data_IF_801119759757
#
_entry.id   IF_801119759757
#
_cell.length_a   1.000
_cell.length_b   1.000
_cell.length_c   1.000
_cell.angle_alpha   90.00
_cell.angle_beta   90.00
_cell.angle_gamma   90.00
#
_symmetry.space_group_name_H-M   'P 1'
#
loop_
_entity.id
_entity.type
_entity.pdbx_description
1 polymer ?
#
# COMPACT_ATOMS: atom_id res chain seq x y z
N UNK A 1 -7.73 -17.80 -80.86
CA UNK A 1 -6.72 -17.23 -80.56
C UNK A 1 -7.23 -16.42 -79.64
N UNK A 2 -6.81 -16.42 -78.19
CA UNK A 2 -6.89 -15.27 -77.02
C UNK A 2 -5.85 -14.34 -77.52
N UNK A 3 -6.10 -12.96 -77.67
CA UNK A 3 -5.09 -12.27 -78.48
C UNK A 3 -4.17 -11.11 -77.27
N UNK A 4 -3.01 -11.49 -77.84
CA UNK A 4 -2.01 -11.56 -76.30
C UNK A 4 -1.83 -10.55 -75.14
N UNK A 5 -2.43 -9.76 -75.52
CA UNK A 5 -2.87 -8.14 -74.45
C UNK A 5 -3.81 -8.70 -73.65
N UNK A 6 -4.85 -9.92 -73.81
CA UNK A 6 -5.78 -10.12 -72.53
C UNK A 6 -4.99 -11.46 -71.99
N UNK A 7 -4.71 -11.73 -72.21
CA UNK A 7 -3.29 -13.22 -71.24
C UNK A 7 -2.55 -12.02 -70.16
N UNK A 8 -1.96 -10.90 -70.98
CA UNK A 8 -1.07 -10.26 -70.29
C UNK A 8 -2.04 -9.44 -68.93
N UNK A 9 -2.95 -9.15 -69.08
CA UNK A 9 -4.13 -8.23 -68.53
C UNK A 9 -4.43 -9.41 -66.96
N UNK A 10 -5.02 -10.63 -67.42
CA UNK A 10 -5.32 -11.53 -66.53
C UNK A 10 -3.91 -12.43 -65.87
N UNK A 11 -3.21 -12.01 -66.12
CA UNK A 11 -2.18 -12.52 -65.67
C UNK A 11 -1.14 -11.32 -64.62
N UNK A 12 -1.64 -9.93 -64.76
CA UNK A 12 -1.59 -9.24 -64.07
C UNK A 12 -2.57 -8.96 -62.76
N UNK A 13 -3.77 -8.98 -63.49
CA UNK A 13 -4.83 -9.10 -61.89
C UNK A 13 -4.67 -10.66 -61.12
N UNK A 14 -4.27 -11.34 -61.77
CA UNK A 14 -3.93 -13.09 -60.53
C UNK A 14 -2.63 -12.19 -59.70
N UNK A 15 -1.30 -11.69 -60.22
CA UNK A 15 -0.78 -11.21 -59.63
C UNK A 15 -1.13 -10.04 -58.85
N UNK A 16 -2.11 -9.13 -58.91
CA UNK A 16 -2.21 -8.24 -57.67
C UNK A 16 -3.29 -9.12 -56.94
N UNK A 17 -4.02 -9.80 -57.21
CA UNK A 17 -4.75 -11.01 -56.65
C UNK A 17 -4.22 -11.70 -55.58
N UNK A 18 -2.88 -12.54 -55.76
CA UNK A 18 -2.26 -12.86 -54.83
C UNK A 18 -1.25 -12.14 -53.88
N UNK A 19 -0.59 -10.96 -54.26
CA UNK A 19 -0.20 -10.12 -53.27
C UNK A 19 -1.05 -9.39 -52.90
N UNK A 20 -2.35 -9.22 -52.39
CA UNK A 20 -3.64 -9.20 -51.27
C UNK A 20 -3.59 -10.19 -50.57
N UNK A 21 -3.58 -11.41 -50.61
CA UNK A 21 -3.41 -12.36 -49.99
C UNK A 21 -2.72 -12.60 -48.76
N UNK A 22 -1.34 -12.58 -49.23
CA UNK A 22 -0.80 -12.09 -48.31
C UNK A 22 -0.12 -11.18 -47.25
N UNK A 23 -0.94 -9.97 -47.34
CA UNK A 23 -0.51 -8.47 -46.90
C UNK A 23 -1.51 -8.76 -45.32
N UNK A 24 -2.64 -9.87 -44.85
CA UNK A 24 -2.99 -9.75 -44.24
C UNK A 24 -3.24 -10.97 -43.09
N UNK A 25 -1.61 -11.48 -42.83
CA UNK A 25 -1.18 -11.63 -41.07
C UNK A 25 -0.50 -10.16 -40.60
N UNK A 26 -1.04 -9.67 -40.29
CA UNK A 26 -0.89 -8.85 -38.95
C UNK A 26 -0.90 -10.06 -37.44
N UNK A 27 -0.07 -10.74 -37.51
CA UNK A 27 0.46 -11.35 -36.17
C UNK A 27 0.89 -10.33 -35.15
N UNK A 28 -0.16 -10.40 -34.33
CA UNK A 28 -0.30 -9.41 -33.07
C UNK A 28 1.06 -10.23 -32.40
N UNK A 29 2.63 -9.23 -32.05
CA UNK A 29 3.62 -10.10 -32.10
C UNK A 29 3.60 -9.76 -30.18
N UNK A 30 3.10 -10.83 -29.45
CA UNK A 30 3.04 -11.02 -28.19
C UNK A 30 4.14 -10.24 -27.47
N UNK A 31 4.16 -8.77 -26.91
CA UNK A 31 5.32 -8.21 -25.70
C UNK A 31 5.41 -8.83 -24.64
N UNK A 32 6.68 -8.91 -24.82
CA UNK A 32 7.57 -9.01 -23.89
C UNK A 32 8.55 -8.50 -22.63
N UNK A 33 8.52 -8.55 -21.66
CA UNK A 33 9.60 -7.61 -20.96
C UNK A 33 10.35 -8.84 -19.80
N UNK A 34 11.12 -8.33 -18.99
CA UNK A 34 11.65 -8.91 -17.78
C UNK A 34 11.76 -8.20 -16.95
N UNK A 35 11.74 -8.78 -15.29
CA UNK A 35 11.52 -8.04 -14.40
C UNK A 35 12.77 -7.10 -13.71
N UNK A 36 13.52 -6.35 -13.09
CA UNK A 36 13.88 -5.84 -12.28
C UNK A 36 14.30 -6.21 -11.01
N UNK A 37 15.70 -6.22 -10.57
CA UNK A 37 15.56 -6.96 -9.27
C UNK A 37 14.56 -5.99 -8.10
N UNK A 38 14.12 -7.15 -7.62
CA UNK A 38 13.18 -7.01 -6.20
C UNK A 38 11.57 -6.13 -7.41
N UNK A 39 11.38 -6.20 -8.40
CA UNK A 39 10.15 -6.01 -9.06
C UNK A 39 9.21 -7.45 -8.75
N UNK A 40 8.04 -6.46 -8.41
CA UNK A 40 6.41 -7.51 -8.18
C UNK A 40 5.82 -6.84 -9.46
N UNK A 41 5.04 -7.92 -9.82
CA UNK A 41 4.08 -7.52 -10.83
C UNK A 41 3.46 -6.90 -10.94
N UNK A 42 2.88 -6.31 -9.93
CA UNK A 42 2.04 -4.81 -10.43
C UNK A 42 3.24 -3.71 -10.84
N UNK A 43 3.83 -3.64 -10.74
CA UNK A 43 5.05 -2.39 -10.61
C UNK A 43 5.58 -2.88 -11.98
N UNK A 44 6.11 -4.66 -12.16
CA UNK A 44 6.57 -4.81 -13.55
C UNK A 44 5.23 -4.14 -14.66
N UNK A 45 4.11 -4.37 -14.31
CA UNK A 45 3.28 -3.95 -15.54
C UNK A 45 2.49 -2.53 -15.39
N UNK A 46 2.91 -1.68 -14.14
CA UNK A 46 2.74 -0.68 -14.41
C UNK A 46 3.98 0.42 -14.92
N UNK A 47 5.30 -0.13 -15.13
CA UNK A 47 6.30 -0.05 -15.77
C UNK A 47 5.84 -0.17 -17.61
N UNK A 48 5.17 -1.12 -17.33
CA UNK A 48 4.75 -1.61 -19.20
C UNK A 48 3.38 -1.73 -19.15
N UNK A 49 3.21 -0.07 -18.72
CA UNK A 49 1.80 0.79 -18.84
C UNK A 49 1.01 0.07 -18.66
N UNK A 50 0.53 -1.60 -18.06
CA UNK A 50 -0.57 -2.08 -17.85
C UNK A 50 -0.92 -2.06 -16.76
N UNK A 51 -1.71 -0.82 -16.36
CA UNK A 51 -2.16 -0.53 -14.54
C UNK A 51 -3.29 -1.15 -14.07
N UNK A 52 -3.44 -2.11 -12.76
CA UNK A 52 -4.72 -2.77 -12.43
C UNK A 52 -5.09 -3.79 -12.25
N UNK A 53 -5.75 -4.35 -11.87
CA UNK A 53 -6.02 -5.59 -11.96
C UNK A 53 -6.67 -6.73 -12.80
N UNK A 54 -7.16 -5.72 -13.87
CA UNK A 54 -7.54 -6.63 -15.54
C UNK A 54 -6.32 -7.19 -15.42
N UNK A 55 -5.34 -5.96 -16.23
CA UNK A 55 -3.97 -6.22 -16.45
C UNK A 55 -3.28 -7.51 -15.35
N UNK A 56 -3.64 -6.95 -14.34
CA UNK A 56 -2.93 -8.38 -13.51
C UNK A 56 -3.12 -9.87 -13.49
N UNK A 57 -5.15 -9.86 -13.58
CA UNK A 57 -5.08 -11.06 -13.56
C UNK A 57 -4.91 -12.02 -15.40
N UNK A 58 -5.03 -10.90 -16.23
CA UNK A 58 -4.78 -11.28 -17.42
C UNK A 58 -3.45 -12.05 -17.41
N UNK A 59 -2.45 -11.25 -16.96
CA UNK A 59 -0.53 -11.61 -16.95
C UNK A 59 -0.75 -12.41 -16.24
N UNK A 60 -1.50 -12.95 -15.43
CA UNK A 60 -1.30 -13.99 -14.12
C UNK A 60 -1.44 -15.58 -14.99
N UNK A 61 -2.67 -15.25 -15.78
CA UNK A 61 -3.38 -15.95 -16.65
C UNK A 61 -2.24 -16.79 -17.76
N UNK A 62 -1.43 -15.62 -18.22
CA UNK A 62 -0.55 -15.81 -19.82
C UNK A 62 0.71 -16.02 -19.04
N UNK A 63 0.85 -15.72 -18.23
CA UNK A 63 2.32 -16.72 -17.37
C UNK A 63 2.26 -17.66 -16.58
N UNK A 64 0.89 -18.35 -16.23
CA UNK A 64 0.62 -19.22 -15.61
C UNK A 64 2.17 -20.30 -15.36
N UNK A 65 2.24 -20.48 -16.21
CA UNK A 65 3.50 -22.03 -16.70
C UNK A 65 4.67 -21.28 -16.49
N UNK A 66 4.92 -20.00 -16.60
CA UNK A 66 6.56 -19.45 -15.98
C UNK A 66 6.39 -19.24 -14.57
N UNK A 67 5.31 -18.63 -14.25
CA UNK A 67 5.41 -18.67 -12.87
C UNK A 67 5.25 -19.95 -11.70
N UNK A 68 4.59 -20.91 -12.37
CA UNK A 68 5.18 -22.31 -11.40
C UNK A 68 3.98 -21.89 -10.58
N UNK A 69 2.87 -21.55 -10.69
CA UNK A 69 1.60 -20.97 -9.55
C UNK A 69 2.38 -19.69 -8.40
N UNK A 70 3.60 -19.26 -8.38
CA UNK A 70 3.92 -18.22 -7.53
C UNK A 70 3.34 -17.08 -7.62
N UNK A 71 2.85 -15.83 -7.25
CA UNK A 71 2.44 -14.51 -7.57
C UNK A 71 3.98 -13.91 -7.30
N UNK A 72 4.99 -14.37 -7.98
CA UNK A 72 6.33 -13.61 -7.79
C UNK A 72 7.07 -13.80 -9.27
N UNK A 73 7.70 -12.67 -9.59
CA UNK A 73 8.75 -12.83 -10.61
C UNK A 73 10.21 -12.95 -10.60
N UNK A 74 10.64 -13.81 -11.47
CA UNK A 74 11.72 -14.24 -11.83
C UNK A 74 12.90 -13.68 -12.22
N UNK A 75 14.19 -12.99 -11.86
CA UNK A 75 15.20 -12.11 -12.73
C UNK A 75 15.65 -12.90 -13.78
N UNK A 76 15.75 -12.40 -14.73
CA UNK A 76 15.91 -12.78 -16.29
C UNK A 76 14.96 -13.54 -16.84
N UNK A 77 13.77 -13.92 -16.27
CA UNK A 77 12.97 -14.60 -17.16
C UNK A 77 11.96 -13.36 -17.93
N UNK A 78 11.64 -13.76 -19.25
CA UNK A 78 10.81 -12.82 -19.93
C UNK A 78 9.33 -13.60 -19.70
N UNK A 79 8.40 -12.76 -19.50
CA UNK A 79 6.98 -12.66 -19.21
C UNK A 79 6.31 -12.02 -20.51
N UNK A 80 5.02 -12.88 -20.67
CA UNK A 80 4.29 -12.46 -22.23
C UNK A 80 3.37 -10.78 -20.82
N UNK A 81 3.32 -9.85 -21.78
CA UNK A 81 2.27 -8.84 -21.30
C UNK A 81 1.16 -8.38 -22.13
N UNK A 82 0.31 -8.87 -21.10
CA UNK A 82 -1.35 -8.45 -21.70
C UNK A 82 -1.20 -7.49 -23.12
N UNK A 83 -1.79 -7.71 -23.60
CA UNK A 83 -1.96 -7.08 -24.76
C UNK A 83 -2.77 -5.77 -24.27
N UNK A 84 -2.16 -4.91 -25.34
CA UNK A 84 -3.07 -3.16 -24.82
C UNK A 84 -4.59 -3.16 -25.66
N UNK A 85 -5.34 -3.78 -24.91
CA UNK A 85 -6.56 -3.50 -25.31
C UNK A 85 -7.06 -2.05 -24.84
N UNK A 86 -8.09 -1.25 -25.93
CA UNK A 86 -8.91 0.30 -25.37
C UNK A 86 -9.08 -0.19 -23.77
N UNK A 87 -8.25 0.88 -22.89
CA UNK A 87 -8.50 0.99 -21.32
C UNK A 87 -10.27 0.51 -21.30
N UNK A 88 -10.63 -0.57 -20.27
CA UNK A 88 -11.70 -0.85 -20.00
C UNK A 88 -11.90 0.53 -18.43
N UNK A 89 -12.36 1.44 -18.91
CA UNK A 89 -12.20 3.15 -18.66
C UNK A 89 -12.35 2.66 -16.74
N UNK A 90 -11.18 2.87 -16.32
CA UNK A 90 -11.03 3.49 -15.28
C UNK A 90 -10.46 5.15 -15.74
N UNK A 91 -11.07 5.74 -15.44
CA UNK A 91 -10.72 7.20 -16.05
C UNK A 91 -9.18 7.68 -15.00
N UNK A 92 -8.19 8.15 -15.68
CA UNK A 92 -6.82 8.51 -14.44
C UNK A 92 -7.83 9.38 -13.40
N UNK A 93 -7.67 8.47 -12.20
CA UNK A 93 -8.21 9.26 -11.56
C UNK A 93 -7.31 9.35 -10.21
N UNK A 94 -6.99 10.98 -10.61
CA UNK A 94 -6.70 11.57 -9.48
C UNK A 94 -6.97 12.15 -8.24
N UNK A 95 -6.54 11.47 -7.03
CA UNK A 95 -6.64 11.77 -5.57
C UNK A 95 -6.15 13.35 -5.42
N UNK A 96 -6.86 14.41 -5.18
CA UNK A 96 -5.98 15.11 -4.13
C UNK A 96 -6.09 15.52 -2.61
N UNK A 97 -4.86 14.84 -2.46
CA UNK A 97 -4.59 14.73 -0.85
C UNK A 97 -3.70 15.77 -0.23
N UNK A 98 -4.10 17.36 0.32
CA UNK A 98 -3.06 18.19 0.43
C UNK A 98 -2.21 17.61 2.10
N UNK A 99 -2.43 17.01 2.67
CA UNK A 99 -1.69 16.45 3.91
C UNK A 99 -0.62 15.35 3.31
N UNK A 100 -0.65 15.07 1.81
CA UNK A 100 0.77 14.23 1.67
C UNK A 100 1.96 15.53 1.63
N UNK A 101 1.54 16.85 1.77
CA UNK A 101 2.40 17.59 1.70
C UNK A 101 2.21 18.22 -0.40
N UNK A 102 3.00 19.37 -0.67
CA UNK A 102 2.77 19.65 -2.09
C UNK A 102 2.81 19.35 -3.04
N UNK A 103 4.30 18.55 -2.61
CA UNK A 103 4.99 17.77 -4.06
C UNK A 103 4.33 16.56 -3.98
N UNK A 104 3.52 15.72 -3.43
CA UNK A 104 2.87 14.70 -2.73
C UNK A 104 1.15 14.62 -3.02
N UNK A 105 0.79 15.92 -3.04
CA UNK A 105 -0.61 15.74 -2.50
C UNK A 105 -1.76 15.37 -3.82
N UNK A 106 -0.75 15.50 -5.01
CA UNK A 106 -1.04 14.59 -6.39
C UNK A 106 -1.35 12.83 -6.59
N UNK A 107 -2.32 12.43 -5.82
CA UNK A 107 -1.94 10.69 -5.89
C UNK A 107 -2.65 10.52 -7.28
N UNK A 108 -2.15 9.62 -8.21
CA UNK A 108 -2.54 9.04 -9.38
C UNK A 108 -2.83 7.26 -8.65
N UNK A 109 -4.13 7.28 -8.77
CA UNK A 109 -4.41 5.85 -8.50
C UNK A 109 -3.95 5.20 -9.70
N UNK A 110 -3.31 3.83 -9.02
CA UNK A 110 -2.18 3.16 -10.26
C UNK A 110 -2.84 1.60 -10.48
N UNK A 111 -3.72 1.67 -8.97
CA UNK A 111 -4.56 -0.22 -9.23
C UNK A 111 -5.66 0.47 -8.79
N UNK A 112 -6.28 -1.05 -8.95
CA UNK A 112 -7.62 -1.46 -7.97
C UNK A 112 -7.92 -2.51 -7.11
N UNK A 113 -6.96 -2.64 -6.18
CA UNK A 113 -7.01 -4.33 -5.94
C UNK A 113 -7.53 -3.91 -4.38
N UNK A 114 -7.40 -2.60 -3.49
CA UNK A 114 -8.28 -2.20 -2.72
C UNK A 114 -9.23 -1.46 -2.84
N UNK A 115 -10.21 -1.41 -4.29
CA UNK A 115 -11.35 -0.85 -4.97
C UNK A 115 -12.71 -1.54 -3.94
N UNK A 116 -13.35 -0.61 -3.66
CA UNK A 116 -15.09 -1.17 -2.58
C UNK A 116 -13.95 -1.05 -1.07
N UNK A 117 -12.70 -1.22 -0.44
CA UNK A 117 -12.22 -0.91 0.56
C UNK A 117 -12.38 0.11 1.56
N UNK A 118 -12.28 0.77 2.63
CA UNK A 118 -12.39 1.77 3.51
C UNK A 118 -11.47 1.89 4.41
N UNK A 119 -10.29 2.41 4.74
CA UNK A 119 -9.51 2.48 6.01
C UNK A 119 -9.30 3.89 6.58
N UNK A 120 -9.80 3.61 7.90
CA UNK A 120 -9.09 4.71 9.08
C UNK A 120 -7.81 4.41 9.48
N UNK A 121 -6.87 5.97 8.79
CA UNK A 121 -5.61 5.59 9.20
C UNK A 121 -5.49 6.64 10.67
N UNK A 122 -4.93 6.01 11.61
CA UNK A 122 -4.20 6.85 12.84
C UNK A 122 -3.02 6.85 13.22
N UNK A 123 -2.42 7.90 13.35
CA UNK A 123 -1.32 8.34 14.52
C UNK A 123 -1.67 8.24 15.84
N UNK A 124 -0.69 7.40 16.51
CA UNK A 124 -0.60 7.98 17.69
C UNK A 124 -0.48 9.10 18.35
N UNK A 125 -0.70 9.48 19.61
CA UNK A 125 0.00 10.60 20.26
C UNK A 125 -0.39 12.05 19.24
N UNK A 126 0.05 13.22 19.12
CA UNK A 126 0.49 14.42 18.84
C UNK A 126 -0.81 15.17 19.37
N UNK A 127 -0.58 16.61 18.63
CA UNK A 127 -0.90 17.70 19.72
C UNK A 127 -0.09 18.22 20.67
N UNK A 128 -0.37 18.19 21.63
CA UNK A 128 -0.18 18.01 23.70
C UNK A 128 0.96 17.23 23.73
N UNK A 129 0.95 16.17 22.97
CA UNK A 129 0.99 14.55 23.57
C UNK A 129 2.40 14.09 22.51
N UNK A 130 3.50 14.10 23.05
CA UNK A 130 4.29 14.13 21.22
C UNK A 130 4.55 12.05 21.27
N UNK A 131 4.04 11.39 22.60
CA UNK A 131 3.83 10.01 22.88
C UNK A 131 5.61 9.84 23.28
N UNK A 132 6.41 8.69 23.13
CA UNK A 132 7.64 8.37 23.78
C UNK A 132 8.50 8.97 22.95
N UNK A 133 9.52 9.83 24.22
CA UNK A 133 10.67 10.39 23.44
C UNK A 133 12.27 9.77 23.28
N UNK A 134 12.21 9.12 22.32
CA UNK A 134 13.94 8.68 22.03
C UNK A 134 15.08 10.03 21.86
N UNK A 135 16.20 9.22 22.46
CA UNK A 135 17.68 10.50 21.60
C UNK A 135 18.27 9.61 20.86
N UNK A 136 19.34 10.32 20.06
CA UNK A 136 20.38 10.02 19.33
C UNK A 136 21.28 11.04 19.48
N UNK A 137 22.10 10.84 20.25
CA UNK A 137 22.82 12.02 20.77
C UNK A 137 22.07 13.40 21.77
N UNK A 138 22.29 14.60 20.73
CA UNK A 138 21.41 15.42 21.55
C UNK A 138 20.18 16.03 21.09
N UNK A 139 19.66 15.29 20.42
CA UNK A 139 18.33 14.99 19.11
C UNK A 139 17.60 13.93 19.91
N UNK A 140 16.35 14.79 19.95
CA UNK A 140 14.98 14.29 20.55
C UNK A 140 14.56 13.45 18.85
N UNK A 141 14.23 12.24 18.97
CA UNK A 141 12.75 11.77 18.55
C UNK A 141 11.59 11.25 19.08
N UNK A 142 10.45 12.37 18.47
CA UNK A 142 8.87 12.27 19.20
C UNK A 142 8.33 10.76 18.15
N UNK A 143 7.45 10.70 18.88
CA UNK A 143 6.78 8.80 18.37
C UNK A 143 5.76 9.75 17.85
N UNK A 144 4.89 10.66 18.09
CA UNK A 144 4.05 11.49 17.41
C UNK A 144 4.53 11.48 15.86
N UNK A 145 5.71 12.31 15.62
CA UNK A 145 6.09 12.65 14.62
C UNK A 145 6.40 11.82 13.30
N UNK A 146 7.10 10.53 14.11
CA UNK A 146 7.65 9.27 13.04
C UNK A 146 6.37 8.48 12.62
N UNK A 147 5.27 8.13 13.97
CA UNK A 147 4.13 7.36 13.37
C UNK A 147 3.26 7.87 12.33
N UNK A 148 3.08 9.92 12.73
CA UNK A 148 2.56 10.48 11.74
C UNK A 148 3.37 10.27 10.00
N UNK A 149 4.41 10.63 10.15
CA UNK A 149 4.68 10.19 8.42
C UNK A 149 4.65 8.71 7.99
N UNK A 150 4.88 7.72 9.04
CA UNK A 150 4.56 6.60 8.54
C UNK A 150 2.74 6.21 8.24
N UNK A 151 2.33 6.64 9.04
CA UNK A 151 0.17 7.10 8.73
C UNK A 151 0.44 7.75 7.55
N UNK A 152 1.04 8.50 7.19
CA UNK A 152 0.48 9.52 5.63
C UNK A 152 1.10 8.28 4.69
N UNK A 153 2.32 8.08 4.82
CA UNK A 153 3.10 6.90 3.58
C UNK A 153 1.86 6.24 3.64
N UNK A 154 1.21 5.35 4.45
CA UNK A 154 0.34 4.32 4.57
C UNK A 154 -0.61 4.91 3.51
N UNK A 155 -1.60 5.68 3.83
CA UNK A 155 -2.46 5.96 3.59
C UNK A 155 -2.54 6.79 2.30
N UNK A 156 -1.00 7.18 2.14
CA UNK A 156 -0.95 7.46 0.05
C UNK A 156 -0.89 5.98 -0.29
N UNK A 157 -0.06 5.28 0.37
CA UNK A 157 -0.27 4.37 -0.58
C UNK A 157 -1.21 3.08 -1.01
N UNK A 158 -2.30 3.45 -0.11
CA UNK A 158 -3.93 2.51 0.32
C UNK A 158 -4.46 3.33 -1.02
N UNK A 159 -4.61 4.37 -1.29
CA UNK A 159 -5.16 5.29 -2.27
C UNK A 159 -4.69 5.32 -3.94
N UNK A 160 -3.27 4.46 -3.65
CA UNK A 160 -2.67 4.41 -4.89
C UNK A 160 -3.22 2.83 -5.44
N UNK A 161 -3.96 2.29 -4.59
CA UNK A 161 -4.68 0.76 -4.57
C UNK A 161 -5.82 0.78 -4.75
N UNK A 162 -6.58 2.17 -4.66
CA UNK A 162 -8.09 2.87 -5.25
C UNK A 162 -8.99 2.48 -3.95
N UNK A 163 -8.44 2.02 -2.66
CA UNK A 163 -8.72 2.75 -1.40
C UNK A 163 -9.67 4.02 -1.06
N UNK A 164 -10.37 4.03 -0.64
CA UNK A 164 -11.18 5.10 0.26
C UNK A 164 -10.55 5.03 1.59
N UNK A 165 -9.65 6.19 1.77
CA UNK A 165 -8.89 6.39 3.14
C UNK A 165 -9.68 7.49 3.76
N UNK A 166 -9.58 7.54 5.22
CA UNK A 166 -9.42 8.91 6.00
C UNK A 166 -8.53 9.16 7.03
N UNK A 167 -7.56 9.52 7.14
CA UNK A 167 -6.79 10.31 7.77
C UNK A 167 -7.14 11.36 9.08
N UNK A 168 -7.27 10.10 10.62
CA UNK A 168 -7.72 10.59 11.65
C UNK A 168 -6.83 11.58 12.34
N UNK A 169 -5.81 11.44 12.54
CA UNK A 169 -5.04 12.62 13.10
C UNK A 169 -4.57 13.49 11.51
N UNK A 170 -4.15 14.56 12.03
CA UNK A 170 -3.96 15.68 10.74
C UNK A 170 -3.08 16.79 11.26
N UNK A 171 -2.07 16.69 10.83
CA UNK A 171 -1.21 18.14 10.40
C UNK A 171 -1.19 18.79 8.97
N UNK A 172 -1.79 20.61 9.17
CA UNK A 172 -2.09 21.14 7.45
C UNK A 172 -0.49 21.21 6.96
N UNK A 173 0.59 21.53 8.40
CA UNK A 173 1.55 21.69 7.64
C UNK A 173 3.10 20.60 7.38
N UNK A 174 3.00 19.67 7.82
CA UNK A 174 4.00 18.65 8.33
C UNK A 174 3.26 17.57 7.09
N UNK A 175 3.71 17.48 6.39
CA UNK A 175 3.64 16.33 5.34
C UNK A 175 4.24 15.31 5.44
N UNK A 176 4.01 14.33 4.23
CA UNK A 176 5.17 13.20 4.06
C UNK A 176 6.80 13.85 4.13
N UNK A 177 7.35 13.51 4.59
CA UNK A 177 8.47 13.92 5.42
C UNK A 177 9.87 13.05 4.74
N UNK A 178 11.21 13.41 4.16
CA UNK A 178 11.95 12.67 3.82
C UNK A 178 13.50 12.89 4.55
N UNK A 179 13.30 14.01 5.68
CA UNK A 179 14.12 14.33 6.99
C UNK A 179 15.01 12.91 7.72
N UNK A 180 16.00 12.63 8.22
CA UNK A 180 16.20 12.33 9.01
C UNK A 180 15.45 12.55 10.64
N UNK A 181 15.77 13.67 10.50
CA UNK A 181 14.96 14.01 12.24
C UNK A 181 13.75 14.71 11.74
N UNK A 182 12.90 14.14 12.17
CA UNK A 182 11.19 15.50 12.07
C UNK A 182 11.12 16.11 13.45
N UNK A 183 10.87 17.51 13.13
CA UNK A 183 11.06 18.68 14.25
C UNK A 183 9.66 17.77 14.73
N UNK A 184 9.92 18.31 16.00
CA UNK A 184 8.58 18.20 16.95
C UNK A 184 7.29 19.69 16.80
N UNK A 185 6.04 19.05 17.32
CA UNK A 185 4.85 20.57 16.92
C UNK A 185 3.86 19.66 18.20
N UNK A 186 3.13 20.74 17.59
CA UNK A 186 1.83 20.46 18.53
C UNK A 186 0.20 20.32 17.85
N UNK A 187 0.39 21.20 16.94
CA UNK A 187 -0.46 21.33 15.55
C UNK A 187 -1.37 20.12 15.42
N UNK A 188 -1.20 18.99 15.27
CA UNK A 188 -1.78 17.87 14.71
C UNK A 188 -3.63 17.77 15.96
N UNK A 189 -4.02 17.92 14.83
CA UNK A 189 -5.53 17.63 15.05
C UNK A 189 -6.24 16.53 14.94
N UNK A 190 -7.34 15.97 15.46
CA UNK A 190 -8.41 15.37 15.49
C UNK A 190 -9.22 15.47 14.07
N UNK A 191 -8.95 15.57 12.49
CA UNK A 191 -9.48 15.91 11.89
C UNK A 191 -10.63 17.44 12.13
N UNK A 192 -9.34 18.38 11.90
CA UNK A 192 -9.27 19.89 12.14
C UNK A 192 -10.09 20.13 13.85
N UNK A 193 -10.31 19.21 14.72
CA UNK A 193 -10.78 19.16 16.00
C UNK A 193 -9.25 18.95 17.04
N UNK A 194 -9.09 20.44 18.27
CA UNK A 194 -7.57 20.44 18.79
C UNK A 194 -7.58 18.80 19.80
N UNK A 195 -6.51 18.67 19.61
CA UNK A 195 -6.38 16.87 20.52
C UNK A 195 -6.25 17.56 21.83
N UNK A 196 -7.12 16.90 22.84
CA UNK A 196 -7.42 17.25 24.39
C UNK A 196 -5.87 16.45 25.25
N UNK A 197 -5.74 17.54 25.56
CA UNK A 197 -4.56 17.29 26.86
C UNK A 197 -4.89 15.69 27.51
N UNK A 198 -5.93 15.41 28.12
CA UNK A 198 -6.39 14.20 28.55
C UNK A 198 -6.34 12.88 28.09
N UNK A 199 -5.69 12.00 28.20
CA UNK A 199 -5.60 11.27 27.73
C UNK A 199 -6.60 10.10 27.56
N UNK A 200 -7.75 10.03 28.26
CA UNK A 200 -8.80 9.09 27.88
C UNK A 200 -9.85 9.97 27.12
N UNK A 201 -9.47 11.43 27.18
CA UNK A 201 -11.01 12.18 26.46
C UNK A 201 -9.72 12.09 24.61
N UNK A 202 -8.63 12.09 24.64
CA UNK A 202 -8.18 12.20 23.35
C UNK A 202 -8.18 10.67 23.04
N UNK A 203 -8.09 9.30 23.29
CA UNK A 203 -8.45 8.03 22.89
C UNK A 203 -10.10 7.65 22.69
N UNK A 204 -10.92 8.92 23.54
CA UNK A 204 -12.85 8.61 23.49
C UNK A 204 -12.46 9.65 21.77
N UNK A 205 -12.09 10.68 21.33
CA UNK A 205 -12.61 11.49 20.41
C UNK A 205 -12.37 11.14 18.99
N UNK A 206 -11.06 9.89 19.06
CA UNK A 206 -10.43 9.27 18.25
C UNK A 206 -11.54 7.99 17.70
N UNK A 207 -11.76 7.39 18.43
CA UNK A 207 -12.94 6.61 18.63
C UNK A 207 -14.11 6.94 18.15
N UNK A 208 -14.85 7.94 18.82
CA UNK A 208 -16.06 8.71 18.49
C UNK A 208 -16.10 9.11 16.88
N UNK A 209 -14.76 9.54 16.14
CA UNK A 209 -14.21 9.93 14.99
C UNK A 209 -14.51 8.89 13.69
N UNK A 210 -13.61 8.21 14.56
CA UNK A 210 -13.57 6.66 13.49
C UNK A 210 -15.26 6.28 12.66
N UNK A 211 -16.14 6.06 14.09
CA UNK A 211 -17.17 5.27 15.42
C UNK A 211 -17.91 6.22 13.89
N UNK A 212 -18.30 7.42 13.73
CA UNK A 212 -19.02 8.10 13.04
C UNK A 212 -19.10 8.10 11.54
N UNK A 213 -17.44 7.96 11.20
CA UNK A 213 -17.78 7.66 9.17
C UNK A 213 -17.64 6.77 9.18
N UNK A 214 -17.46 5.31 10.05
CA UNK A 214 -18.17 4.13 10.09
C UNK A 214 -19.27 3.57 9.50
N UNK A 215 -20.13 4.53 10.66
CA UNK A 215 -21.71 4.24 10.59
C UNK A 215 -21.87 4.60 8.93
N UNK A 216 -21.63 5.84 8.23
CA UNK A 216 -21.78 6.07 6.94
C UNK A 216 -21.07 5.30 5.89
N UNK A 217 -19.67 4.86 6.05
CA UNK A 217 -18.84 4.13 4.95
C UNK A 217 -19.21 3.20 4.93
N UNK A 218 -19.61 1.97 5.85
CA UNK A 218 -20.05 0.87 5.61
C UNK A 218 -21.49 0.46 4.97
N UNK A 219 -22.03 1.80 4.89
CA UNK A 219 -23.15 1.12 3.46
C UNK A 219 -22.72 1.04 2.13
N UNK A 220 -21.22 1.83 1.67
CA UNK A 220 -20.53 1.87 0.71
C UNK A 220 -19.63 0.89 0.80
N UNK A 221 -19.07 0.42 1.72
CA UNK A 221 -17.93 -0.55 1.19
C UNK A 221 -18.44 -1.52 2.68
N UNK A 222 -18.14 -2.54 1.92
CA UNK A 222 -17.93 -3.94 2.40
C UNK A 222 -16.90 -4.28 3.25
N UNK A 223 -15.42 -3.71 2.96
CA UNK A 223 -14.59 -3.77 3.20
C UNK A 223 -14.40 -2.40 4.06
N UNK A 224 -14.46 -2.48 5.60
CA UNK A 224 -13.65 -1.24 6.62
C UNK A 224 -12.94 -1.59 7.23
N UNK A 225 -11.52 -1.28 7.53
CA UNK A 225 -10.78 -1.79 8.76
C UNK A 225 -10.06 0.02 9.52
N UNK A 226 -9.72 -0.29 10.66
CA UNK A 226 -8.65 0.96 11.70
C UNK A 226 -7.26 0.45 11.70
N UNK A 227 -6.54 0.97 11.43
CA UNK A 227 -5.29 1.07 12.07
C UNK A 227 -4.47 1.67 12.81
N UNK A 228 -4.04 2.09 13.77
CA UNK A 228 -3.26 2.95 14.95
C UNK A 228 -1.89 2.47 15.16
N UNK A 229 -0.93 3.61 14.72
CA UNK A 229 0.19 3.16 14.33
C UNK A 229 0.76 4.08 15.39
N UNK A 230 1.66 3.35 16.56
CA UNK A 230 2.95 3.81 17.64
C UNK A 230 4.01 3.60 17.29
N UNK A 231 4.89 4.33 18.08
CA UNK A 231 6.36 3.36 18.26
C UNK A 231 6.25 3.49 19.87
N UNK A 232 6.88 2.04 20.09
CA UNK A 232 7.23 1.71 21.23
C UNK A 232 7.88 2.18 22.01
N UNK A 233 8.51 2.20 23.30
CA UNK A 233 9.47 2.45 24.35
C UNK A 233 9.73 1.41 25.58
N UNK A 234 10.87 0.40 25.43
CA UNK A 234 11.56 -0.61 25.85
C UNK A 234 12.83 0.42 26.71
N UNK A 235 12.84 -0.96 27.15
CA UNK A 235 14.54 -0.39 27.38
C UNK A 235 15.73 -0.35 26.19
N UNK A 236 16.70 0.37 26.27
CA UNK A 236 17.94 0.43 25.08
C UNK A 236 18.30 -0.46 24.30
N UNK A 237 18.33 -1.70 25.51
CA UNK A 237 19.09 -2.94 24.99
C UNK A 237 18.00 -3.97 24.04
N UNK A 238 16.64 -3.47 24.30
CA UNK A 238 15.43 -4.42 23.45
C UNK A 238 14.99 -3.89 22.97
N UNK A 239 15.67 -4.68 21.18
CA UNK A 239 15.20 -4.55 20.31
C UNK A 239 14.11 -5.11 19.73
N UNK A 240 13.30 -4.32 19.06
CA UNK A 240 11.55 -5.07 18.45
C UNK A 240 11.67 -4.95 17.26
N UNK A 241 11.04 -5.94 16.84
CA UNK A 241 9.99 -5.82 15.64
C UNK A 241 8.69 -5.53 15.54
N UNK A 242 8.53 -4.39 14.50
CA UNK A 242 7.29 -4.22 14.42
C UNK A 242 5.91 -5.83 14.86
N UNK A 243 4.90 -5.03 15.54
CA UNK A 243 4.55 -5.89 16.21
C UNK A 243 2.81 -5.26 16.30
N UNK A 244 2.19 -6.34 16.66
CA UNK A 244 0.42 -6.26 16.29
C UNK A 244 -0.27 -6.76 18.10
N UNK A 245 -1.40 -5.60 18.18
CA UNK A 245 -2.70 -6.06 19.02
C UNK A 245 -3.61 -6.06 17.92
N UNK A 246 -4.85 -7.09 18.80
CA UNK A 246 -5.98 -6.63 18.31
C UNK A 246 -6.85 -6.84 19.47
N UNK A 247 -7.84 -6.67 19.24
CA UNK A 247 -9.45 -6.70 20.04
C UNK A 247 -9.53 -8.05 20.67
N UNK A 248 -10.02 -8.67 21.37
CA UNK A 248 -10.20 -9.56 22.24
C UNK A 248 -11.18 -10.16 21.58
N UNK A 249 -12.29 -9.54 21.28
CA UNK A 249 -14.12 -9.71 20.67
C UNK A 249 -14.38 -9.86 19.55
N UNK A 250 -13.14 -8.95 18.46
CA UNK A 250 -13.58 -9.08 16.80
C UNK A 250 -12.52 -9.86 16.17
N UNK A 251 -13.39 -11.42 15.64
CA UNK A 251 -12.50 -12.59 15.04
C UNK A 251 -11.58 -11.78 14.19
N UNK A 252 -11.95 -11.03 13.40
CA UNK A 252 -11.74 -10.35 11.94
C UNK A 252 -10.69 -9.12 12.12
N UNK A 253 -10.51 -8.63 13.45
CA UNK A 253 -8.86 -7.92 13.65
C UNK A 253 -8.15 -8.97 14.22
N UNK A 254 -8.31 -9.98 15.06
CA UNK A 254 -7.35 -11.61 15.16
C UNK A 254 -6.52 -11.89 13.70
N UNK A 255 -7.49 -12.07 12.60
CA UNK A 255 -7.10 -12.24 11.22
C UNK A 255 -6.13 -11.36 10.68
N UNK A 256 -6.47 -10.10 10.72
CA UNK A 256 -5.71 -8.95 10.26
C UNK A 256 -4.50 -8.94 10.71
N UNK A 257 -4.90 -8.82 12.34
CA UNK A 257 -2.83 -9.07 12.40
C UNK A 257 -2.65 -9.66 11.93
N UNK A 258 -2.81 -10.97 12.40
CA UNK A 258 -1.91 -12.54 12.04
C UNK A 258 -1.67 -12.16 10.40
N UNK A 259 -2.55 -11.94 9.69
CA UNK A 259 -2.27 -11.82 7.91
C UNK A 259 -0.80 -10.28 8.38
N UNK A 260 -1.27 -9.60 8.92
CA UNK A 260 0.07 -8.27 9.15
C UNK A 260 1.17 -9.10 9.36
N UNK A 261 1.36 -9.82 10.13
CA UNK A 261 2.76 -10.65 10.99
C UNK A 261 3.06 -11.33 9.75
N UNK A 262 2.55 -12.61 9.12
CA UNK A 262 3.15 -12.83 8.18
C UNK A 262 3.51 -12.36 6.83
N UNK A 263 2.64 -11.44 6.71
CA UNK A 263 3.54 -10.39 5.64
C UNK A 263 4.51 -9.80 5.72
N UNK A 264 5.23 -9.26 7.04
CA UNK A 264 6.11 -8.46 7.20
C UNK A 264 7.36 -9.95 7.88
N UNK A 265 7.18 -10.56 7.60
CA UNK A 265 7.96 -12.13 8.09
C UNK A 265 8.17 -12.03 6.13
N UNK A 266 7.23 -12.62 5.57
CA UNK A 266 7.56 -13.21 3.96
C UNK A 266 8.50 -11.58 3.63
N UNK A 267 8.64 -10.23 3.73
CA UNK A 267 9.60 -9.51 3.13
C UNK A 267 10.27 -8.82 4.43
N UNK A 268 10.64 -9.55 5.70
CA UNK A 268 12.03 -9.81 6.04
C UNK A 268 12.76 -10.29 5.55
N UNK A 269 12.18 -12.21 5.14
CA UNK A 269 12.83 -13.20 4.45
C UNK A 269 13.43 -12.54 3.16
N UNK A 270 12.80 -12.02 2.38
CA UNK A 270 12.63 -11.03 0.90
C UNK A 270 13.92 -10.23 1.05
N UNK A 271 14.11 -9.69 2.20
CA UNK A 271 14.70 -7.92 1.64
C UNK A 271 15.86 -8.19 2.70
N UNK A 272 15.83 -8.85 4.07
CA UNK A 272 17.20 -9.19 4.90
C UNK A 272 17.19 -10.41 5.13
N UNK A 273 17.82 -11.61 4.55
CA UNK A 273 17.52 -12.75 4.51
C UNK A 273 18.66 -13.18 5.63
N UNK A 274 18.45 -13.83 6.62
CA UNK A 274 19.35 -14.00 7.74
C UNK A 274 19.13 -13.36 9.22
N UNK A 275 18.26 -12.35 9.10
CA UNK A 275 17.87 -11.44 10.02
C UNK A 275 16.72 -12.04 10.93
N UNK A 276 15.72 -12.80 10.15
CA UNK A 276 14.42 -13.06 10.28
C UNK A 276 13.37 -12.30 10.76
N UNK A 277 11.83 -12.52 11.37
CA UNK A 277 11.57 -11.40 12.15
C UNK A 277 10.73 -11.94 13.17
N UNK A 278 11.10 -11.52 14.54
CA UNK A 278 10.53 -11.95 15.48
C UNK A 278 9.74 -11.31 15.85
N UNK A 279 8.61 -10.46 15.23
CA UNK A 279 7.06 -10.07 15.51
C UNK A 279 6.04 -10.51 15.90
N UNK A 280 5.63 -9.91 16.85
CA UNK A 280 4.52 -10.51 17.81
C UNK A 280 2.87 -10.67 17.22
N UNK A 281 1.80 -11.30 17.40
CA UNK A 281 0.32 -10.88 17.53
C UNK A 281 -0.37 -11.52 18.87
N UNK A 282 -0.40 -10.25 19.39
CA UNK A 282 -1.55 -10.80 20.85
C UNK A 282 -2.74 -9.76 21.43
N UNK A 283 -3.61 -10.73 21.79
CA UNK A 283 -4.76 -9.80 21.92
C UNK A 283 -4.69 -8.95 23.07
N UNK A 284 -5.54 -7.72 23.22
CA UNK A 284 -4.84 -6.80 23.93
C UNK A 284 -6.58 -5.88 24.81
N UNK A 285 -6.94 -5.44 25.65
CA UNK A 285 -7.86 -4.47 26.25
C UNK A 285 -7.65 -3.24 26.10
N UNK A 286 -7.01 -2.59 25.19
CA UNK A 286 -6.10 -1.39 24.74
C UNK A 286 -7.87 -0.55 24.39
N UNK A 287 -8.00 0.74 24.90
CA UNK A 287 -9.21 1.61 24.94
C UNK A 287 -9.68 1.34 23.28
N UNK A 288 -8.87 1.85 22.28
CA UNK A 288 -9.07 2.24 20.74
C UNK A 288 -9.62 1.04 20.37
N UNK A 289 -8.99 -0.26 20.48
CA UNK A 289 -9.30 -1.60 20.26
C UNK A 289 -10.61 -1.92 20.27
N UNK A 290 -10.96 -1.84 21.89
CA UNK A 290 -12.29 -2.40 22.68
C UNK A 290 -13.48 -0.89 22.14
N UNK A 291 -13.26 -0.07 21.63
CA UNK A 291 -14.41 1.01 21.51
C UNK A 291 -14.30 1.53 20.00
N UNK A 292 -13.91 1.03 19.06
CA UNK A 292 -13.87 1.39 17.64
C UNK A 292 -14.49 0.48 17.09
N UNK A 293 -15.73 0.93 16.41
CA UNK A 293 -16.58 0.08 15.84
C UNK A 293 -15.84 -0.91 14.82
N UNK A 294 -15.13 -0.65 13.43
CA UNK A 294 -14.64 -1.83 12.35
C UNK A 294 -13.61 -2.18 13.10
N UNK A 295 -13.32 -3.31 12.10
CA UNK A 295 -12.32 -4.04 13.09
C UNK A 295 -10.59 -3.63 12.63
N UNK A 296 -10.11 -3.33 13.27
CA UNK A 296 -8.91 -2.67 13.78
C UNK A 296 -7.80 -3.67 14.04
N UNK A 297 -6.52 -2.86 13.70
CA UNK A 297 -5.23 -3.57 14.06
C UNK A 297 -4.55 -2.20 14.93
N UNK A 298 -3.89 -2.84 15.82
CA UNK A 298 -2.83 -1.39 16.52
C UNK A 298 -1.49 -2.06 16.33
N UNK A 299 -0.42 -1.29 15.92
CA UNK A 299 0.99 -1.36 15.01
C UNK A 299 2.00 -0.96 15.94
N UNK A 300 2.81 -1.39 16.65
CA UNK A 300 4.02 -0.90 16.86
C UNK A 300 5.23 -0.79 16.25
N UNK A 301 5.90 0.62 16.06
CA UNK A 301 6.58 0.19 14.67
C UNK A 301 8.46 -0.60 15.14
N UNK A 302 8.31 -0.24 16.22
CA UNK A 302 9.95 -0.53 17.09
C UNK A 302 9.78 0.14 18.29
N UNK A 303 11.14 0.01 18.81
CA UNK A 303 11.50 0.83 19.94
C UNK A 303 12.32 1.50 19.91
N UNK A 304 11.55 2.93 20.24
CA UNK A 304 12.18 4.38 19.79
C UNK A 304 13.51 4.43 20.86
N UNK A 305 13.87 3.78 21.81
CA UNK A 305 14.88 3.91 22.85
C UNK A 305 15.95 2.83 22.46
N UNK A 306 15.67 1.96 21.01
CA UNK A 306 17.11 1.01 20.72
C UNK A 306 17.74 1.84 19.46
N UNK A 307 18.51 1.82 19.36
CA UNK A 307 19.58 2.43 18.49
C UNK A 307 19.85 1.82 17.15
N UNK A 308 19.32 0.32 17.12
CA UNK A 308 19.06 -0.26 15.94
C UNK A 308 17.62 -0.11 15.37
N UNK A 309 16.79 -0.21 16.39
CA UNK A 309 15.21 -0.17 16.04
C UNK A 309 14.94 1.57 15.14
N UNK A 310 15.51 2.64 15.71
CA UNK A 310 15.69 3.71 15.49
C UNK A 310 15.94 3.86 14.27
N UNK A 311 16.94 3.61 13.55
CA UNK A 311 17.29 3.32 12.28
C UNK A 311 15.99 3.00 10.90
N UNK A 312 14.74 2.56 11.29
CA UNK A 312 13.58 2.14 11.01
C UNK A 312 12.76 3.55 11.01
N UNK A 313 13.13 4.62 12.19
CA UNK A 313 12.13 5.60 11.89
C UNK A 313 12.88 6.98 11.28
N UNK A 314 14.15 6.92 11.61
CA UNK A 314 15.14 7.92 11.00
C UNK A 314 15.47 7.67 9.91
N UNK A 315 15.66 6.84 8.72
CA UNK A 315 15.71 6.22 7.39
C UNK A 315 14.60 6.22 6.82
N UNK A 316 13.81 7.40 5.99
CA UNK A 316 13.33 7.65 4.91
C UNK A 316 12.37 6.23 4.24
N UNK A 317 13.28 6.08 3.54
CA UNK A 317 12.92 4.54 2.81
C UNK A 317 12.88 3.36 3.35
N UNK A 318 13.29 3.52 5.32
CA UNK A 318 12.69 2.43 5.77
C UNK A 318 10.85 3.08 6.29
N UNK A 319 10.89 4.02 6.54
CA UNK A 319 9.43 4.60 6.91
C UNK A 319 8.65 4.06 5.48
N UNK A 320 9.36 4.77 4.59
CA UNK A 320 8.00 4.13 3.23
C UNK A 320 8.03 2.48 2.80
N UNK A 321 8.94 1.28 3.47
CA UNK A 321 8.68 0.06 3.31
C UNK A 321 7.71 -0.14 4.88
N UNK A 322 7.66 0.03 5.82
CA UNK A 322 7.05 -0.32 6.91
C UNK A 322 5.30 0.37 5.95
N UNK A 323 5.16 1.48 5.90
CA UNK A 323 4.22 1.22 4.92
C UNK A 323 3.64 0.53 3.80
N UNK A 324 4.68 0.25 3.38
CA UNK A 324 4.25 -0.46 1.83
C UNK A 324 3.69 -2.36 2.35
N UNK A 325 4.41 -2.15 3.32
CA UNK A 325 4.56 -3.94 3.82
C UNK A 325 3.30 -3.88 4.52
N UNK A 326 2.46 -2.64 5.12
CA UNK A 326 1.21 -2.53 6.11
C UNK A 326 0.37 -2.58 4.52
N UNK A 327 0.81 -1.98 3.67
CA UNK A 327 -0.62 -2.02 2.21
C UNK A 327 -0.47 -2.93 1.88
N UNK A 328 0.31 -3.93 1.69
CA UNK A 328 0.71 -5.27 1.32
C UNK A 328 -0.26 -6.24 2.49
N UNK A 329 -0.06 -6.39 3.83
CA UNK A 329 -1.06 -7.01 4.35
C UNK A 329 -2.24 -6.89 4.29
N UNK A 330 -2.73 -5.17 4.19
CA UNK A 330 -4.37 -5.23 3.99
C UNK A 330 -4.51 -5.68 2.16
N UNK A 331 -4.03 -5.98 1.35
CA UNK A 331 -4.19 -6.15 0.11
C UNK A 331 -4.98 -7.78 0.45
N UNK A 332 -3.63 -8.65 1.17
CA UNK A 332 -4.00 -10.08 1.49
C UNK A 332 -4.88 -10.49 2.53
N UNK A 333 -5.30 -9.32 3.29
CA UNK A 333 -6.43 -9.29 4.16
C UNK A 333 -7.75 -9.23 3.55
N UNK A 334 -7.97 -7.94 2.44
CA UNK A 334 -8.82 -7.42 1.60
C UNK A 334 -8.99 -9.12 0.88
N UNK A 335 -8.47 -9.86 0.42
CA UNK A 335 -8.50 -10.96 -0.71
C UNK A 335 -9.09 -11.76 0.00
N UNK A 336 -9.15 -12.10 1.08
CA UNK A 336 -9.56 -13.44 2.08
C UNK A 336 -10.72 -13.02 2.64
N UNK A 337 -11.50 -11.75 2.60
CA UNK A 337 -12.54 -11.07 3.48
C UNK A 337 -13.81 -10.75 2.39
N UNK A 338 -13.38 -11.25 1.14
CA UNK A 338 -14.28 -11.35 -0.69
C UNK A 338 -14.02 -12.71 0.06
#
# INVERSE_FOLDING_TARGET
MMNNWNMKRIFCLLTILFCTLFAFNASAQEERDSPRRGEGISVFLERNKRPGRAYYKEFLELNKKLLKGKEELRLGVKYVLPPLSKPVGNGKKTINEPLFGKALASVKVTSNRLQGACFYVVSGHGGPDPGAIGRIGKIELHEDEYAYDVALRLARNLMQEGAEVRIIIQDAKDGIRDDKYLSNSKRETCMGAPIPLNQVARLRQRCAKINEFYKKDRKNYKYCRAIFLHVDSRSKSHQTDVFFYHSKSKPDSKRLAKTMKKTFESKYDKHQPNRGFTGTVSARNLYVLANTSPASVFVELGNIQNTFDQRRFVISSNRQALAKWMMEGFITDYKKAK
#
